data_IF_251817087711
#
_entry.id   IF_251817087711
#
_cell.length_a   1.000
_cell.length_b   1.000
_cell.length_c   1.000
_cell.angle_alpha   90.00
_cell.angle_beta   90.00
_cell.angle_gamma   90.00
#
_symmetry.space_group_name_H-M   'P 1'
#
loop_
_entity.id
_entity.type
_entity.pdbx_description
1 polymer ?
#
# COMPACT_ATOMS: atom_id res chain seq x y z
N UNK A 1 11.41 10.66 4.40
CA UNK A 1 11.98 9.42 4.81
C UNK A 1 11.44 8.61 4.41
N UNK A 2 11.73 7.27 3.79
CA UNK A 2 10.67 6.34 2.98
C UNK A 2 9.93 5.62 4.26
N UNK A 3 8.71 5.36 3.87
CA UNK A 3 8.09 4.51 4.77
C UNK A 3 8.63 3.26 4.96
N UNK A 4 8.46 2.33 5.92
CA UNK A 4 8.59 0.89 5.37
C UNK A 4 7.04 0.23 5.48
N UNK A 5 7.18 -0.39 4.50
CA UNK A 5 5.95 -1.16 4.15
C UNK A 5 5.27 -1.56 5.30
N UNK A 6 6.02 -1.97 6.18
CA UNK A 6 5.47 -2.43 7.73
C UNK A 6 4.37 -1.29 8.31
N UNK A 7 4.95 -0.41 8.39
CA UNK A 7 4.27 1.20 8.87
C UNK A 7 2.67 1.32 7.60
N UNK A 8 3.23 1.29 6.34
CA UNK A 8 2.24 1.26 5.78
C UNK A 8 0.98 0.63 5.54
N UNK A 9 1.35 -1.08 6.03
CA UNK A 9 0.65 -2.02 5.94
C UNK A 9 0.21 -1.76 7.27
N UNK A 10 0.14 -1.53 8.03
CA UNK A 10 -0.41 -1.34 9.74
C UNK A 10 -1.76 -0.01 9.50
N UNK A 11 -1.07 1.11 8.83
CA UNK A 11 -1.72 2.25 8.27
C UNK A 11 -3.24 1.81 7.61
N UNK A 12 -2.93 0.94 6.70
CA UNK A 12 -4.01 0.26 5.97
C UNK A 12 -4.89 -0.57 6.36
N UNK A 13 -4.49 -1.50 7.20
CA UNK A 13 -5.29 -2.45 7.91
C UNK A 13 -6.00 -2.05 9.12
N UNK A 14 -5.57 -0.69 9.78
CA UNK A 14 -6.01 0.20 11.24
C UNK A 14 -7.03 1.01 10.40
N UNK A 15 -7.49 0.71 8.88
CA UNK A 15 -8.51 1.62 8.45
C UNK A 15 -9.52 0.58 7.73
N UNK A 16 -9.35 -0.59 7.80
CA UNK A 16 -10.02 -1.69 7.96
C UNK A 16 -9.98 -2.51 6.32
N UNK A 17 -8.49 -2.12 5.39
CA UNK A 17 -8.68 -2.34 4.52
C UNK A 17 -7.16 -3.22 4.30
N UNK A 18 -7.30 -4.03 3.10
CA UNK A 18 -6.15 -5.05 3.54
C UNK A 18 -5.01 -5.36 2.25
N UNK A 19 -3.98 -5.59 2.20
CA UNK A 19 -2.87 -5.18 1.73
C UNK A 19 -2.40 -6.96 0.65
N UNK A 20 -2.80 -7.46 -0.30
CA UNK A 20 -2.43 -7.94 -1.24
C UNK A 20 -1.18 -8.63 -2.61
N UNK A 21 -0.68 -9.59 -2.40
CA UNK A 21 0.68 -9.16 -3.08
C UNK A 21 -0.31 -10.49 -4.67
N UNK A 22 0.64 -9.05 -5.63
CA UNK A 22 0.11 -9.89 -6.74
C UNK A 22 1.10 -10.88 -7.04
N UNK A 23 1.30 -11.80 -8.32
CA UNK A 23 2.25 -12.87 -8.79
C UNK A 23 3.00 -11.85 -9.82
N UNK A 24 3.34 -10.78 -9.82
CA UNK A 24 4.48 -9.78 -10.03
C UNK A 24 5.18 -8.68 -9.37
N UNK A 25 4.56 -9.15 -8.05
CA UNK A 25 5.40 -8.67 -6.40
C UNK A 25 4.86 -7.25 -6.56
N UNK A 26 3.45 -6.73 -7.33
CA UNK A 26 3.02 -5.50 -6.67
C UNK A 26 2.05 -5.71 -5.55
N UNK A 27 1.46 -5.01 -4.59
CA UNK A 27 0.64 -4.79 -3.81
C UNK A 27 -0.39 -4.21 -3.64
N UNK A 28 -1.49 -5.14 -3.86
CA UNK A 28 -2.85 -4.62 -3.96
C UNK A 28 -3.65 -3.72 -2.60
N UNK A 29 -4.04 -2.82 -2.65
CA UNK A 29 -4.78 -2.37 -1.97
C UNK A 29 -5.97 -3.08 -1.72
N UNK A 30 -6.94 -3.93 -0.87
CA UNK A 30 -8.28 -4.36 -1.01
C UNK A 30 -9.44 -3.62 0.25
N UNK A 31 -10.18 -3.14 -0.47
CA UNK A 31 -11.65 -2.43 0.48
C UNK A 31 -11.86 -3.92 1.29
N UNK A 32 -13.02 -3.01 2.19
CA UNK A 32 -13.36 -4.15 3.21
C UNK A 32 -14.38 -4.72 2.62
N UNK A 33 -14.58 -4.33 1.53
CA UNK A 33 -15.95 -4.65 0.47
C UNK A 33 -15.89 -6.23 -0.62
N UNK A 34 -14.14 -6.21 -0.40
CA UNK A 34 -13.20 -6.81 -1.35
C UNK A 34 -13.13 -6.89 -2.61
N UNK A 35 -13.37 -5.34 -2.76
CA UNK A 35 -12.86 -4.46 -3.82
C UNK A 35 -11.39 -3.85 -4.28
N UNK A 36 -10.72 -3.58 -5.60
CA UNK A 36 -9.24 -3.51 -5.44
C UNK A 36 -9.56 -1.96 -5.34
N UNK A 37 -8.76 -1.20 -4.84
CA UNK A 37 -8.77 -0.27 -4.56
C UNK A 37 -7.10 0.82 -5.94
N UNK A 38 -6.12 0.37 -5.37
CA UNK A 38 -4.96 0.89 -6.04
C UNK A 38 -3.89 -0.62 -5.72
N UNK A 39 -2.92 -0.23 -7.24
CA UNK A 39 -1.81 -1.20 -6.70
C UNK A 39 -0.26 -0.78 -6.79
N UNK A 40 0.45 -1.12 -5.95
CA UNK A 40 1.70 -0.33 -5.88
C UNK A 40 2.82 -1.39 -5.60
N UNK A 41 3.78 -1.08 -6.37
CA UNK A 41 5.37 -1.62 -6.14
C UNK A 41 6.06 -1.21 -4.58
N UNK A 42 7.06 -2.49 -3.63
CA UNK A 42 7.50 -2.29 -2.97
C UNK A 42 9.10 -2.34 -3.82
N UNK A 43 9.95 -1.70 -3.02
CA UNK A 43 11.44 -1.09 -3.70
C UNK A 43 12.07 -2.71 -2.86
N UNK A 44 12.62 -3.40 -4.07
CA UNK A 44 13.36 -4.33 -3.40
C UNK A 44 15.03 -4.34 -4.06
N UNK A 45 15.51 -3.29 -3.97
CA UNK A 45 17.09 -2.68 -4.30
C UNK A 45 17.73 -2.85 -2.21
N UNK A 46 19.12 -3.90 -2.85
CA UNK A 46 19.62 -4.17 -2.06
C UNK A 46 20.38 -3.24 -0.62
N UNK A 47 19.81 -2.02 -0.39
CA UNK A 47 20.06 -1.12 0.38
C UNK A 47 18.28 -0.20 1.26
N UNK A 48 17.16 -1.13 0.36
CA UNK A 48 16.11 -0.28 0.41
C UNK A 48 14.69 -0.88 0.60
N UNK A 49 15.14 -2.91 1.09
CA UNK A 49 14.27 -3.84 1.10
C UNK A 49 13.06 -3.59 1.94
N UNK A 50 12.36 -3.10 0.85
CA UNK A 50 10.85 -3.23 1.75
C UNK A 50 10.47 -1.72 1.82
N UNK A 51 11.25 -0.78 2.05
CA UNK A 51 10.89 0.75 1.51
C UNK A 51 10.02 0.64 0.58
N UNK A 52 8.50 1.62 0.68
CA UNK A 52 7.52 2.15 -0.43
C UNK A 52 8.09 3.80 -0.51
N UNK A 53 7.89 3.89 -2.04
CA UNK A 53 8.61 4.87 -2.33
C UNK A 53 7.45 6.08 -1.86
N UNK A 54 7.62 7.27 -0.94
CA UNK A 54 6.70 8.22 -1.07
C UNK A 54 5.41 8.78 -1.28
N UNK A 55 6.07 8.48 -2.68
CA UNK A 55 4.65 8.53 -4.04
C UNK A 55 3.93 7.73 -4.48
N UNK A 56 4.23 6.72 -3.66
CA UNK A 56 3.23 5.49 -3.73
C UNK A 56 2.25 5.64 -2.33
N UNK A 57 2.88 5.68 -1.14
CA UNK A 57 2.35 6.06 0.12
C UNK A 57 1.37 7.27 0.28
N UNK A 58 1.59 8.12 -0.72
CA UNK A 58 0.38 9.21 -0.88
C UNK A 58 -0.47 8.94 -1.99
N UNK A 59 0.04 8.21 -2.66
CA UNK A 59 -1.57 7.76 -3.49
C UNK A 59 -2.27 6.68 -3.02
N UNK A 60 -1.67 5.54 -2.23
CA UNK A 60 -2.27 4.94 -1.35
C UNK A 60 -3.58 5.55 -0.59
N UNK A 61 -3.05 6.64 0.60
CA UNK A 61 -3.28 7.19 1.61
C UNK A 61 -4.53 8.07 0.63
N UNK A 62 -4.42 9.02 -0.28
CA UNK A 62 -5.50 9.59 -0.87
C UNK A 62 -6.46 8.55 -1.69
N UNK A 63 -5.73 8.15 -2.10
CA UNK A 63 -7.59 6.55 -2.50
C UNK A 63 -8.09 5.94 -1.68
N UNK A 64 -7.69 5.59 -0.72
CA UNK A 64 -8.69 6.08 0.92
C UNK A 64 -9.20 6.84 1.28
N UNK A 65 -8.53 7.56 1.42
CA UNK A 65 -9.42 8.96 1.28
C UNK A 65 -10.84 9.36 0.98
N UNK A 66 -10.61 9.00 -0.86
CA UNK A 66 -11.41 9.06 -2.10
C UNK A 66 -12.31 8.32 -1.88
N UNK A 67 -11.90 7.01 -1.44
CA UNK A 67 -13.17 5.82 -1.16
C UNK A 67 -14.13 6.13 -0.14
N UNK A 68 -13.46 6.57 1.04
CA UNK A 68 -14.17 7.27 2.02
C UNK A 68 -15.45 7.75 2.10
N UNK A 69 -15.02 9.05 1.22
CA UNK A 69 -15.55 9.90 0.86
C UNK A 69 -16.96 10.35 0.05
#
# INVERSE_FOLDING_TARGET
MPLEFRDLKEEVEAQGYSLEITKKGHYWVITPDGGKLITFAVNHKKNSRGEVFDSYVSKVRKAITVDRA
#
